data_IF_611912844725
#
_entry.id   IF_611912844725
#
_cell.length_a   1.000
_cell.length_b   1.000
_cell.length_c   1.000
_cell.angle_alpha   90.00
_cell.angle_beta   90.00
_cell.angle_gamma   90.00
#
_symmetry.space_group_name_H-M   'P 1'
#
loop_
_entity.id
_entity.type
_entity.pdbx_description
1 polymer ?
#
# COMPACT_ATOMS: atom_id res chain seq x y z
N UNK A 1 -4.89 1.48 -23.71
CA UNK A 1 -4.01 1.15 -22.53
C UNK A 1 -4.99 0.87 -20.78
N UNK A 2 -4.34 -0.24 -20.00
CA UNK A 2 -5.36 -0.09 -19.32
C UNK A 2 -4.25 0.55 -17.99
N UNK A 3 -5.12 1.10 -16.98
CA UNK A 3 -4.72 2.28 -15.91
C UNK A 3 -5.18 1.03 -14.65
N UNK A 4 -3.91 0.45 -14.02
CA UNK A 4 -4.12 -0.35 -12.67
C UNK A 4 -3.66 0.01 -11.81
N UNK A 5 -4.24 0.14 -10.33
CA UNK A 5 -3.74 0.86 -9.60
C UNK A 5 -3.71 -0.84 -8.76
N UNK A 6 -2.61 -0.53 -8.00
CA UNK A 6 -1.84 -2.04 -7.27
C UNK A 6 -1.57 -0.98 -5.90
N UNK A 7 -1.96 -1.66 -4.90
CA UNK A 7 -2.27 -1.68 -3.51
C UNK A 7 -1.40 -2.38 -2.93
N UNK A 8 -0.62 -1.84 -2.19
CA UNK A 8 0.67 -2.97 -1.93
C UNK A 8 1.44 -2.40 -0.79
N UNK A 9 2.16 -2.87 0.83
CA UNK A 9 2.60 -2.17 1.32
C UNK A 9 3.86 -3.08 1.66
N UNK A 10 4.21 -4.39 2.57
CA UNK A 10 5.16 -4.85 2.68
C UNK A 10 5.38 -6.25 1.62
N UNK A 11 4.16 -6.05 0.90
CA UNK A 11 4.70 -7.20 -0.13
C UNK A 11 4.89 -6.66 -1.89
N UNK A 12 5.55 -5.17 -1.59
CA UNK A 12 5.86 -4.80 -2.89
C UNK A 12 6.97 -5.55 -3.48
N UNK A 13 7.95 -6.29 -3.23
CA UNK A 13 8.83 -6.85 -4.05
C UNK A 13 8.81 -8.73 -4.17
N UNK A 14 7.28 -8.66 -3.54
CA UNK A 14 6.91 -10.43 -3.44
C UNK A 14 7.02 -11.04 -4.94
N UNK A 15 7.40 -12.18 -4.96
CA UNK A 15 7.15 -12.77 -6.19
C UNK A 15 6.18 -12.57 -7.10
N UNK A 16 4.65 -12.90 -5.84
CA UNK A 16 3.56 -13.17 -6.59
C UNK A 16 2.74 -11.97 -6.92
N UNK A 17 3.17 -11.04 -6.47
CA UNK A 17 2.69 -9.69 -6.65
C UNK A 17 3.26 -9.21 -8.26
N UNK A 18 4.84 -9.41 -8.26
CA UNK A 18 5.73 -9.42 -9.71
C UNK A 18 4.97 -10.26 -10.81
N UNK A 19 4.75 -11.47 -10.51
CA UNK A 19 4.11 -12.39 -11.41
C UNK A 19 3.30 -12.02 -12.05
N UNK A 20 1.98 -11.45 -11.09
CA UNK A 20 0.37 -10.84 -11.56
C UNK A 20 0.21 -9.49 -12.26
N UNK A 21 1.79 -8.70 -12.09
CA UNK A 21 1.98 -7.54 -12.84
C UNK A 21 2.46 -8.05 -14.22
N UNK A 22 3.50 -8.94 -14.47
CA UNK A 22 4.14 -9.98 -16.10
C UNK A 22 2.74 -10.25 -16.51
N UNK A 23 1.98 -10.92 -15.54
CA UNK A 23 1.03 -11.33 -16.66
C UNK A 23 -0.10 -10.48 -17.06
N UNK A 24 -0.23 -9.24 -16.39
CA UNK A 24 -1.21 -8.10 -17.12
C UNK A 24 -0.33 -6.91 -17.96
N UNK A 25 0.71 -7.47 -18.16
CA UNK A 25 2.00 -7.10 -19.10
C UNK A 25 1.60 -8.16 -20.20
N UNK A 26 2.23 -8.80 -20.33
CA UNK A 26 1.59 -9.73 -21.42
C UNK A 26 -0.08 -10.27 -22.10
N UNK A 27 -0.93 -9.37 -21.14
CA UNK A 27 -2.01 -9.06 -21.91
C UNK A 27 -2.31 -7.76 -22.33
N UNK A 28 -1.71 -7.18 -22.67
CA UNK A 28 -1.68 -5.47 -23.56
C UNK A 28 -1.20 -4.36 -22.72
N UNK A 29 -0.93 -3.49 -23.59
CA UNK A 29 -0.25 -2.18 -22.72
C UNK A 29 -0.75 -1.64 -21.56
N UNK A 30 0.08 -1.61 -20.34
CA UNK A 30 -0.72 -1.01 -19.51
C UNK A 30 0.44 -0.13 -18.63
N UNK A 31 -0.60 0.33 -17.57
CA UNK A 31 0.25 1.24 -16.83
C UNK A 31 -0.28 1.06 -15.12
N UNK A 32 0.96 1.54 -14.52
CA UNK A 32 0.43 0.90 -13.24
C UNK A 32 0.89 2.06 -12.19
N UNK A 33 0.18 2.10 -11.08
CA UNK A 33 0.07 3.02 -10.41
C UNK A 33 0.44 2.64 -9.08
N UNK A 34 1.15 2.56 -8.32
CA UNK A 34 1.46 1.79 -6.74
C UNK A 34 0.80 2.89 -5.68
N UNK A 35 -0.25 2.45 -5.14
CA UNK A 35 -0.69 3.25 -3.62
C UNK A 35 -0.01 2.91 -2.58
N UNK A 36 0.83 3.39 -1.54
CA UNK A 36 1.07 2.42 -0.74
C UNK A 36 0.26 3.22 0.43
N UNK A 37 -0.34 2.80 1.42
CA UNK A 37 -0.83 3.56 2.65
C UNK A 37 0.67 3.86 3.51
N UNK A 38 -0.42 4.97 4.03
CA UNK A 38 1.04 5.39 4.93
C UNK A 38 0.62 4.58 6.65
N UNK A 39 0.82 3.41 6.77
CA UNK A 39 0.56 2.53 8.18
C UNK A 39 1.09 3.13 9.17
N UNK A 40 1.14 3.24 10.38
CA UNK A 40 1.60 3.59 11.05
C UNK A 40 2.92 2.34 11.49
N UNK A 41 4.23 2.50 11.47
CA UNK A 41 4.98 1.42 11.25
C UNK A 41 5.54 1.55 12.48
N UNK A 42 5.82 2.64 13.53
CA UNK A 42 6.08 3.14 15.06
C UNK A 42 5.43 2.26 16.18
N UNK A 43 4.55 2.01 15.99
CA UNK A 43 3.25 0.91 17.18
C UNK A 43 3.88 -0.24 17.15
N UNK A 44 4.61 -1.29 16.10
CA UNK A 44 5.10 -2.61 16.30
C UNK A 44 6.28 -2.54 17.30
N UNK A 45 7.19 -1.24 17.52
CA UNK A 45 8.47 -1.35 17.66
C UNK A 45 8.98 -0.86 19.15
N UNK A 46 8.05 0.04 19.85
CA UNK A 46 8.34 0.58 20.95
C UNK A 46 7.25 0.93 21.91
N UNK A 47 6.80 -0.35 22.04
CA UNK A 47 5.65 -0.38 23.18
C UNK A 47 6.44 0.32 24.42
N UNK A 48 7.73 0.28 24.66
CA UNK A 48 8.86 0.46 25.82
C UNK A 48 8.91 1.69 25.53
N UNK A 49 9.07 2.04 24.26
CA UNK A 49 10.10 3.73 23.63
C UNK A 49 8.89 4.50 23.82
N UNK A 50 7.86 3.90 23.14
CA UNK A 50 6.68 5.31 23.56
C UNK A 50 6.00 5.12 25.25
N UNK A 51 6.24 4.06 25.84
CA UNK A 51 5.64 4.80 27.39
C UNK A 51 6.86 5.17 28.06
N UNK A 52 8.47 4.79 27.60
CA UNK A 52 9.13 5.90 28.31
C UNK A 52 9.00 7.19 27.81
N UNK A 53 9.11 7.81 26.69
CA UNK A 53 8.38 9.02 26.07
C UNK A 53 7.44 9.61 26.96
N UNK A 54 6.42 9.05 27.20
CA UNK A 54 5.43 9.49 28.09
C UNK A 54 5.93 9.68 29.20
N UNK A 55 6.40 8.43 29.96
CA UNK A 55 7.11 9.05 31.14
C UNK A 55 7.71 10.35 31.37
N UNK A 56 8.44 10.66 30.03
CA UNK A 56 9.42 11.86 30.19
C UNK A 56 8.78 13.18 29.74
N UNK A 57 7.29 13.28 29.75
CA UNK A 57 6.88 14.44 30.17
C UNK A 57 6.93 15.10 28.36
N UNK A 58 7.65 14.73 26.97
CA UNK A 58 7.47 15.16 25.95
C UNK A 58 6.25 15.95 25.17
N UNK A 59 6.34 16.70 24.90
CA UNK A 59 4.83 17.52 24.17
C UNK A 59 4.36 16.55 23.38
N UNK A 60 3.30 16.08 23.27
CA UNK A 60 2.43 15.00 22.66
C UNK A 60 2.13 15.47 21.20
N UNK A 61 1.89 17.01 21.16
CA UNK A 61 1.92 17.53 19.71
C UNK A 61 2.68 16.92 18.88
N UNK A 62 4.09 17.17 19.28
CA UNK A 62 5.44 17.29 18.44
C UNK A 62 5.63 15.63 18.18
N UNK A 63 5.19 15.01 18.80
CA UNK A 63 5.96 13.26 18.98
C UNK A 63 4.50 12.64 17.75
N UNK A 64 3.22 13.31 17.94
CA UNK A 64 2.37 12.54 17.15
C UNK A 64 2.59 13.06 15.38
N UNK A 65 3.13 14.45 15.73
CA UNK A 65 3.88 14.68 14.22
C UNK A 65 5.01 13.87 13.44
N UNK A 66 6.02 13.50 14.78
CA UNK A 66 7.63 13.35 14.53
C UNK A 66 6.56 11.73 14.10
N UNK A 67 5.86 10.84 14.22
CA UNK A 67 5.16 9.72 13.89
C UNK A 67 4.34 9.45 12.47
N UNK A 68 3.79 10.91 12.70
CA UNK A 68 3.24 10.84 11.56
C UNK A 68 4.04 10.92 10.08
N UNK A 69 4.56 12.03 10.00
CA UNK A 69 6.26 12.49 9.37
C UNK A 69 7.10 10.56 9.06
N UNK A 70 7.28 10.12 10.05
CA UNK A 70 7.91 8.71 10.14
C UNK A 70 7.35 8.11 8.63
N UNK A 71 5.80 7.66 9.32
CA UNK A 71 5.35 6.85 8.61
C UNK A 71 5.38 6.96 7.24
N UNK A 72 5.16 8.44 7.31
CA UNK A 72 5.38 8.79 5.42
C UNK A 72 5.96 8.73 4.71
N UNK A 73 7.36 9.02 5.05
CA UNK A 73 8.81 8.72 5.12
C UNK A 73 8.86 7.47 4.98
N UNK A 74 8.82 6.42 5.79
CA UNK A 74 8.43 5.00 5.10
C UNK A 74 7.70 4.62 4.75
N UNK A 75 6.41 4.93 4.12
CA UNK A 75 5.70 4.59 3.10
C UNK A 75 6.06 4.90 1.61
N UNK A 76 6.37 6.56 1.53
CA UNK A 76 7.52 6.48 0.44
C UNK A 76 8.92 6.01 0.43
N UNK A 77 9.24 5.63 1.23
CA UNK A 77 10.62 4.62 1.00
C UNK A 77 10.20 3.27 -0.13
N UNK A 78 8.83 2.86 0.60
CA UNK A 78 8.14 1.64 -0.01
C UNK A 78 7.74 2.01 -1.80
N UNK A 79 7.17 3.02 -2.01
CA UNK A 79 6.48 3.52 -3.12
C UNK A 79 8.19 3.63 -4.15
N UNK A 80 9.02 4.25 -3.91
CA UNK A 80 10.49 4.23 -4.24
C UNK A 80 10.99 2.98 -4.99
N UNK A 81 10.73 2.01 -3.91
CA UNK A 81 11.21 0.56 -4.29
C UNK A 81 10.68 -0.47 -4.91
N UNK A 82 9.39 0.17 -4.98
CA UNK A 82 7.99 -0.57 -5.65
C UNK A 82 8.36 -0.07 -7.02
N UNK A 83 8.39 1.17 -7.21
CA UNK A 83 8.38 1.77 -8.52
C UNK A 83 9.32 1.01 -9.04
N UNK A 84 10.55 0.95 -8.53
CA UNK A 84 12.11 0.33 -9.24
C UNK A 84 12.29 -1.41 -9.38
N UNK A 85 10.95 -2.16 -8.66
CA UNK A 85 10.82 -3.64 -8.77
C UNK A 85 10.10 -3.72 -9.82
N UNK A 86 9.47 -2.45 -9.87
CA UNK A 86 8.27 -3.12 -11.50
C UNK A 86 9.08 -2.34 -12.32
N UNK A 87 9.66 -1.04 -12.56
CA UNK A 87 10.43 -0.68 -13.64
C UNK A 87 11.43 -1.96 -13.90
N UNK A 88 12.25 -2.57 -13.55
CA UNK A 88 12.86 -3.39 -13.84
C UNK A 88 12.51 -4.92 -14.84
N UNK A 89 10.53 -5.17 -14.27
CA UNK A 89 10.17 -5.60 -15.33
C UNK A 89 9.63 -5.18 -16.77
N UNK A 90 9.94 -3.58 -16.64
CA UNK A 90 9.43 -2.89 -17.89
C UNK A 90 8.23 -2.04 -17.93
N UNK A 91 7.68 -2.19 -16.17
CA UNK A 91 6.45 -1.78 -16.37
C UNK A 91 6.62 -0.08 -16.58
N UNK A 92 5.53 0.17 -17.08
CA UNK A 92 5.47 1.68 -16.77
C UNK A 92 4.57 1.83 -15.63
N UNK A 93 5.05 2.71 -14.74
CA UNK A 93 4.90 2.77 -13.24
C UNK A 93 4.80 4.24 -12.50
N UNK A 94 3.86 4.81 -11.99
CA UNK A 94 3.83 5.64 -11.08
C UNK A 94 3.67 5.28 -9.49
N UNK A 95 3.40 6.40 -8.52
CA UNK A 95 3.31 5.70 -7.45
C UNK A 95 2.86 6.79 -6.26
N UNK A 96 1.92 6.16 -5.33
CA UNK A 96 1.77 7.49 -4.45
C UNK A 96 1.89 6.93 -2.81
N UNK A 97 2.19 7.71 -1.98
CA UNK A 97 1.33 7.33 -0.55
C UNK A 97 0.35 8.05 -0.67
N UNK A 98 -0.71 6.87 0.17
CA UNK A 98 -1.85 7.15 0.51
C UNK A 98 -2.57 7.12 1.86
N UNK A 99 -3.55 7.76 2.52
CA UNK A 99 -3.80 7.52 3.46
C UNK A 99 -3.73 6.69 4.58
N UNK A 100 -3.27 6.43 5.39
CA UNK A 100 -3.46 5.66 6.78
C UNK A 100 -4.03 4.71 6.39
N UNK A 101 -5.73 4.90 6.57
CA UNK A 101 -6.53 4.06 6.54
C UNK A 101 -6.82 3.65 4.99
N UNK A 102 -6.21 1.99 4.80
CA UNK A 102 -6.28 1.80 3.61
C UNK A 102 -7.08 2.09 2.52
N UNK A 103 -9.02 1.93 2.89
CA UNK A 103 -9.59 2.22 2.02
C UNK A 103 -10.04 3.58 1.48
N UNK A 104 -10.07 4.42 2.70
CA UNK A 104 -10.14 5.47 1.98
C UNK A 104 -8.61 6.08 1.07
N UNK A 105 -7.40 5.63 1.34
CA UNK A 105 -6.73 5.85 0.09
C UNK A 105 -6.92 5.32 -1.13
N UNK A 106 -7.89 4.11 -1.08
CA UNK A 106 -8.04 3.73 -2.14
C UNK A 106 -9.28 4.54 -3.12
N UNK A 107 -10.47 5.42 -2.45
CA UNK A 107 -11.97 6.39 -2.21
C UNK A 107 -10.78 7.56 -2.77
N UNK A 108 -9.86 7.91 -2.43
CA UNK A 108 -9.03 9.05 -2.66
C UNK A 108 -8.34 8.87 -4.14
N UNK A 109 -7.90 7.63 -4.47
CA UNK A 109 -7.18 7.43 -5.57
C UNK A 109 -8.33 7.58 -6.65
N UNK A 110 -9.37 6.72 -6.30
CA UNK A 110 -10.38 6.55 -7.94
C UNK A 110 -11.20 8.00 -7.55
N UNK A 111 -10.50 8.59 -6.79
CA UNK A 111 -11.27 10.50 -7.17
C UNK A 111 -10.61 10.87 -7.96
N UNK A 112 -9.32 11.09 -8.18
CA UNK A 112 -8.57 11.87 -8.87
C UNK A 112 -8.04 11.28 -10.53
N UNK A 113 -7.77 9.82 -10.25
CA UNK A 113 -8.08 9.49 -12.16
C UNK A 113 -9.40 8.14 -11.83
N UNK A 114 -9.58 7.92 -13.07
CA UNK A 114 -9.99 6.17 -13.31
C UNK A 114 -8.96 5.36 -13.91
N UNK A 115 -9.44 4.28 -13.27
CA UNK A 115 -8.54 2.84 -13.32
C UNK A 115 -9.23 1.63 -13.70
N UNK A 116 -8.99 1.04 -14.80
CA UNK A 116 -9.53 -0.44 -15.10
C UNK A 116 -9.49 -1.77 -14.27
N UNK A 117 -8.77 -1.89 -13.36
CA UNK A 117 -8.36 -2.92 -12.81
C UNK A 117 -7.78 -1.89 -11.23
N UNK A 118 -7.97 -3.17 -10.33
CA UNK A 118 -7.28 -2.49 -8.80
C UNK A 118 -6.92 -4.25 -8.47
N UNK A 119 -5.80 -3.96 -7.97
CA UNK A 119 -5.10 -5.43 -7.55
C UNK A 119 -4.63 -4.83 -6.49
N UNK A 120 -5.80 -6.03 -5.17
CA UNK A 120 -4.75 -5.61 -3.74
C UNK A 120 -3.61 -6.52 -3.51
N UNK A 121 -2.89 -6.10 -2.74
CA UNK A 121 -1.63 -7.37 -2.73
C UNK A 121 -1.47 -7.39 -1.07
N UNK A 122 -1.42 -8.73 -0.28
CA UNK A 122 -1.68 -8.37 1.07
C UNK A 122 -0.87 -9.68 1.33
N UNK A 123 -0.36 -9.83 2.81
CA UNK A 123 0.25 -10.78 3.68
C UNK A 123 -1.11 -11.94 4.06
N UNK A 124 -0.81 -13.61 4.19
CA UNK A 124 -2.10 -14.08 4.69
C UNK A 124 -2.44 -13.37 5.89
N UNK A 125 -4.28 -13.43 6.19
CA UNK A 125 -4.61 -12.82 7.11
C UNK A 125 -4.19 -13.38 8.42
N UNK A 126 -3.34 -13.97 8.93
CA UNK A 126 -3.22 -14.73 10.22
C UNK A 126 -2.07 -14.40 10.46
N UNK A 127 -1.55 -13.37 9.87
CA UNK A 127 0.07 -12.86 9.79
C UNK A 127 -0.40 -11.10 10.33
N UNK A 128 -1.85 -10.20 10.62
CA UNK A 128 -2.15 -9.54 10.57
C UNK A 128 -2.08 -8.46 9.46
N UNK A 129 -2.08 -8.58 8.63
CA UNK A 129 -2.06 -7.71 7.69
C UNK A 129 -2.50 -6.71 7.38
N UNK A 130 -2.40 -5.43 7.07
CA UNK A 130 -2.62 -4.48 7.08
C UNK A 130 -4.13 -4.08 6.74
N UNK A 131 -4.64 -5.10 5.74
CA UNK A 131 -5.72 -5.25 5.36
C UNK A 131 -6.57 -6.17 6.05
N UNK A 132 -7.60 -5.16 6.51
CA UNK A 132 -8.62 -6.29 7.00
C UNK A 132 -9.43 -7.16 5.98
N UNK A 133 -10.28 -7.97 6.48
CA UNK A 133 -11.07 -9.04 5.46
C UNK A 133 -12.02 -8.17 5.04
N UNK A 134 -12.47 -6.93 5.53
CA UNK A 134 -13.46 -6.59 5.26
C UNK A 134 -13.13 -5.66 3.97
N UNK A 135 -11.34 -5.20 3.74
CA UNK A 135 -11.57 -4.48 2.60
C UNK A 135 -11.73 -4.55 1.27
N UNK A 136 -11.12 -5.81 0.59
CA UNK A 136 -11.58 -6.77 -0.28
C UNK A 136 -12.56 -6.22 -0.69
N UNK A 137 -14.35 -6.78 0.24
CA UNK A 137 -15.23 -6.51 0.20
C UNK A 137 -15.75 -5.28 -0.27
N UNK A 138 -15.19 -3.97 0.51
CA UNK A 138 -15.31 -2.58 0.26
C UNK A 138 -14.81 -2.03 -0.77
N UNK A 139 -13.76 -2.35 -1.46
CA UNK A 139 -13.36 -2.21 -2.99
C UNK A 139 -13.89 -2.57 -3.73
N UNK A 140 -14.31 -3.71 -3.29
CA UNK A 140 -15.32 -4.46 -4.58
C UNK A 140 -17.00 -3.72 -4.83
N UNK A 141 -17.20 -3.02 -3.84
CA UNK A 141 -18.55 -2.67 -4.29
C UNK A 141 -18.37 -1.10 -4.22
N UNK A 142 -17.66 -0.17 -3.39
CA UNK A 142 -16.98 0.88 -4.37
C UNK A 142 -16.57 0.99 -5.88
N UNK A 143 -15.95 -0.08 -6.19
CA UNK A 143 -15.24 -0.28 -7.49
C UNK A 143 -15.99 -0.92 -8.69
N UNK A 144 -16.55 -0.49 -9.60
CA UNK A 144 -17.02 -1.46 -10.47
C UNK A 144 -16.42 -2.17 -11.59
N UNK A 145 -14.69 -2.26 -11.31
CA UNK A 145 -14.35 -3.05 -12.34
C UNK A 145 -13.75 -4.02 -12.00
N UNK A 146 -12.57 -4.94 -12.20
CA UNK A 146 -12.32 -6.14 -11.66
C UNK A 146 -11.37 -5.76 -10.71
N UNK A 147 -11.39 -6.83 -10.16
CA UNK A 147 -10.45 -6.53 -8.23
C UNK A 147 -10.24 -7.44 -8.36
N UNK A 148 -8.80 -7.33 -8.43
CA UNK A 148 -7.86 -8.92 -7.85
C UNK A 148 -7.23 -9.09 -6.30
N UNK A 149 -7.48 -10.11 -5.79
CA UNK A 149 -6.65 -9.86 -4.25
C UNK A 149 -5.42 -10.93 -4.56
N UNK A 150 -4.47 -10.41 -3.84
CA UNK A 150 -2.75 -11.41 -4.09
C UNK A 150 -3.06 -11.49 -2.90
N UNK A 151 -2.56 -13.00 -2.34
CA UNK A 151 -2.52 -13.23 -1.13
C UNK A 151 -0.64 -13.34 -1.32
N UNK A 152 0.26 -13.34 -0.69
CA UNK A 152 1.38 -13.48 -0.93
C UNK A 152 1.56 -14.87 0.01
N UNK A 153 2.08 -15.83 -0.38
CA UNK A 153 2.68 -16.69 0.19
C UNK A 153 4.30 -16.24 0.70
N UNK A 154 4.59 -16.70 2.16
CA UNK A 154 5.71 -16.76 2.72
C UNK A 154 6.37 -17.37 2.22
#
# INVERSE_FOLDING_TARGET
MSRILVIANKTLGSSDLLQVIRDRMTEGPCQFTLLVPAIPYAHRESTIETLTRRMTNMPINGEARGAEEADYEHARGRVEFGIEQLQKLGAEVDGEVGNANPFKAVEDALSRRKYDEIILSTLPSRVGGWLSQDLPHKVKRKFKGPVTVVAVSR
#
